data_IF_562457469729
#
_entry.id   IF_562457469729
#
_cell.length_a   1.000
_cell.length_b   1.000
_cell.length_c   1.000
_cell.angle_alpha   90.00
_cell.angle_beta   90.00
_cell.angle_gamma   90.00
#
_symmetry.space_group_name_H-M   'P 1'
#
loop_
_entity.id
_entity.type
_entity.pdbx_description
1 polymer ?
#
# COMPACT_ATOMS: atom_id res chain seq x y z
N UNK A 1 0.66 -5.76 0.88
CA UNK A 1 1.51 -4.77 0.64
C UNK A 1 0.98 -4.01 -0.57
N UNK A 2 0.64 -2.80 -0.67
CA UNK A 2 -0.37 -1.79 -2.01
C UNK A 2 -1.21 -1.98 -1.47
N UNK A 3 -2.26 -3.21 -1.86
CA UNK A 3 -3.22 -3.54 -1.75
C UNK A 3 -4.05 -3.06 -0.06
N UNK A 4 -3.09 -3.28 0.91
CA UNK A 4 -3.07 -3.08 1.98
C UNK A 4 -3.63 -1.66 2.20
N UNK A 5 -2.58 -0.92 1.80
CA UNK A 5 -2.22 0.56 2.14
C UNK A 5 -3.57 1.41 1.39
N UNK A 6 -3.98 0.84 0.20
CA UNK A 6 -4.90 1.25 -0.56
C UNK A 6 -6.60 0.69 0.44
N UNK A 7 -6.68 0.05 0.73
CA UNK A 7 -7.96 -0.48 1.46
C UNK A 7 -7.78 -0.34 2.99
N UNK A 8 -6.91 0.68 3.48
CA UNK A 8 -6.87 1.44 4.73
C UNK A 8 -7.33 2.45 4.45
N UNK A 9 -6.84 3.23 3.50
CA UNK A 9 -6.88 4.58 3.01
C UNK A 9 -8.69 4.92 2.42
N UNK A 10 -9.25 3.62 1.94
CA UNK A 10 -10.62 3.90 1.57
C UNK A 10 -11.14 3.51 3.23
N UNK A 11 -10.99 2.64 4.03
CA UNK A 11 -11.48 2.54 5.48
C UNK A 11 -11.58 3.99 6.15
N UNK A 12 -10.60 4.25 6.47
CA UNK A 12 -10.22 5.87 6.57
C UNK A 12 -11.33 7.09 6.16
N UNK A 13 -11.18 6.76 4.95
CA UNK A 13 -12.34 7.75 4.07
C UNK A 13 -13.67 7.85 4.37
N UNK A 14 -13.81 6.85 4.46
CA UNK A 14 -15.39 5.80 4.79
C UNK A 14 -16.10 5.73 6.39
N UNK A 15 -14.80 6.65 7.37
CA UNK A 15 -14.85 6.96 8.94
C UNK A 15 -14.98 5.28 9.77
N UNK A 16 -14.74 4.13 8.74
CA UNK A 16 -14.34 2.63 9.58
C UNK A 16 -13.01 2.66 10.01
N UNK A 17 -12.29 3.10 10.20
CA UNK A 17 -10.65 3.27 10.98
C UNK A 17 -10.50 4.84 11.31
N UNK A 18 -10.64 4.54 12.81
CA UNK A 18 -10.40 6.22 13.34
C UNK A 18 -8.56 6.44 13.12
N UNK A 19 -7.82 5.49 13.56
CA UNK A 19 -6.40 6.34 13.21
C UNK A 19 -5.60 7.04 12.07
N UNK A 20 -5.00 7.47 12.35
CA UNK A 20 -4.00 8.00 11.47
C UNK A 20 -2.91 7.28 10.48
N UNK A 21 -3.18 7.42 9.54
CA UNK A 21 -2.00 6.91 8.86
C UNK A 21 -0.65 6.53 9.35
N UNK A 22 -0.41 7.33 10.09
CA UNK A 22 1.30 7.74 11.23
C UNK A 22 0.97 6.88 12.41
N UNK A 23 -0.28 6.45 12.57
CA UNK A 23 0.11 5.99 14.19
C UNK A 23 -0.08 4.56 13.50
N UNK A 24 -0.73 3.73 12.25
CA UNK A 24 -0.58 2.57 11.70
C UNK A 24 0.94 2.36 11.51
N UNK A 25 1.30 3.33 10.46
CA UNK A 25 2.94 2.91 10.37
C UNK A 25 3.27 2.53 11.32
N UNK A 26 3.33 3.60 12.54
CA UNK A 26 4.23 3.45 14.01
C UNK A 26 4.25 2.17 14.55
N UNK A 27 2.66 1.61 14.68
CA UNK A 27 2.32 0.72 15.84
C UNK A 27 3.19 -0.65 14.53
N UNK A 28 3.57 -0.75 13.46
CA UNK A 28 4.25 -1.82 12.55
C UNK A 28 3.28 -3.12 12.67
N UNK A 29 2.23 -2.97 13.30
CA UNK A 29 0.68 -4.03 13.20
C UNK A 29 -0.02 -4.20 11.79
N UNK A 30 -0.25 -5.44 11.58
CA UNK A 30 -1.00 -5.96 10.38
C UNK A 30 -2.83 -5.75 11.17
N UNK A 31 -2.99 -5.81 12.03
CA UNK A 31 -3.68 -6.04 12.95
C UNK A 31 -4.07 -4.37 12.64
N UNK A 32 -3.74 -3.60 12.89
CA UNK A 32 -3.80 -2.24 13.01
C UNK A 32 -4.74 -1.34 11.61
N UNK A 33 -4.14 -2.15 10.33
CA UNK A 33 -4.29 -1.78 9.35
C UNK A 33 -5.46 -1.81 8.82
N UNK A 34 -6.64 -1.20 7.60
CA UNK A 34 -7.25 -2.00 7.34
C UNK A 34 -7.85 -3.20 6.48
N UNK A 35 -8.90 -2.92 5.63
CA UNK A 35 -8.65 -4.65 4.99
C UNK A 35 -7.69 -4.08 3.75
N UNK A 36 -7.40 -5.59 3.08
CA UNK A 36 -6.52 -5.84 1.78
C UNK A 36 -8.28 -5.50 0.77
N UNK A 37 -7.39 -4.71 -0.01
CA UNK A 37 -8.30 -4.40 -1.21
C UNK A 37 -8.74 -5.39 -2.52
N UNK A 38 -9.42 -5.73 -3.17
CA UNK A 38 -9.45 -6.95 -3.91
C UNK A 38 -8.32 -6.42 -5.34
N UNK A 39 -7.72 -8.02 -5.44
CA UNK A 39 -6.72 -7.91 -6.63
C UNK A 39 -6.97 -7.38 -7.69
N UNK A 40 -8.31 -7.64 -8.76
CA UNK A 40 -8.25 -7.23 -9.66
C UNK A 40 -8.35 -5.48 -10.05
N UNK A 41 -8.23 -4.79 -9.14
CA UNK A 41 -8.27 -3.53 -8.80
C UNK A 41 -6.28 -2.90 -8.90
N UNK A 42 -5.70 -4.02 -9.10
CA UNK A 42 -4.32 -3.34 -9.10
C UNK A 42 -3.84 -3.72 -10.15
N UNK A 43 -2.60 -3.12 -10.87
CA UNK A 43 -1.91 -3.21 -11.92
C UNK A 43 -0.73 -3.12 -12.11
N UNK A 44 -0.05 -3.70 -12.53
CA UNK A 44 1.37 -3.44 -12.30
C UNK A 44 1.67 -2.13 -13.84
N UNK A 45 2.19 -0.59 -13.65
CA UNK A 45 1.96 0.08 -14.69
C UNK A 45 3.28 0.23 -15.44
N UNK A 46 5.08 0.22 -14.73
CA UNK A 46 5.54 0.92 -15.09
C UNK A 46 6.41 0.15 -14.21
N UNK A 47 7.87 -0.72 -15.02
CA UNK A 47 8.96 -1.37 -13.86
C UNK A 47 10.80 -0.32 -14.86
N UNK A 48 10.83 0.51 -13.22
CA UNK A 48 11.99 0.82 -13.90
C UNK A 48 13.42 0.00 -13.65
N UNK A 49 14.48 0.18 -15.10
CA UNK A 49 15.70 -0.46 -14.51
C UNK A 49 16.77 0.59 -14.72
N UNK A 50 18.26 0.29 -13.95
CA UNK A 50 19.20 1.05 -13.99
C UNK A 50 19.88 1.28 -15.28
N UNK A 51 20.41 2.28 -15.29
CA UNK A 51 21.19 1.78 -17.22
C UNK A 51 22.06 0.77 -17.21
N UNK A 52 22.25 -0.44 -17.85
CA UNK A 52 22.94 -1.84 -18.12
C UNK A 52 23.82 -0.77 -18.73
N UNK A 53 25.03 -1.23 -17.93
CA UNK A 53 26.75 -0.80 -18.79
C UNK A 53 27.01 -2.17 -19.53
N UNK A 54 26.65 -1.70 -20.69
CA UNK A 54 27.03 -3.19 -21.51
C UNK A 54 28.64 -2.69 -21.58
N UNK A 55 29.02 -3.90 -20.83
CA UNK A 55 30.87 -4.01 -21.04
C UNK A 55 30.99 -4.98 -22.74
N UNK A 56 31.85 -3.87 -23.42
CA UNK A 56 32.51 -4.04 -24.76
C UNK A 56 33.76 -4.97 -24.33
#
# INVERSE_FOLDING_TARGET
MVRIIAGTLVYISEGKLSPDVSEIITAKNRAAAGITAPPYGLYLYKVYYDDVQTKN
#
